data_IF_344682571066
#
_entry.id   IF_344682571066
#
_cell.length_a   1.000
_cell.length_b   1.000
_cell.length_c   1.000
_cell.angle_alpha   90.00
_cell.angle_beta   90.00
_cell.angle_gamma   90.00
#
_symmetry.space_group_name_H-M   'P 1'
#
loop_
_entity.id
_entity.type
_entity.pdbx_description
1 polymer ?
#
# COMPACT_ATOMS: atom_id res chain seq x y z
N UNK A 1 34.33 -16.27 31.71
CA UNK A 1 35.30 -16.68 30.38
C UNK A 1 34.83 -17.12 29.55
N UNK A 2 34.68 -18.86 29.99
CA UNK A 2 33.97 -20.01 29.06
C UNK A 2 32.97 -20.00 28.27
N UNK A 3 31.78 -19.08 29.09
CA UNK A 3 30.40 -18.93 27.46
C UNK A 3 30.97 -17.58 27.08
N UNK A 4 32.00 -16.97 27.05
CA UNK A 4 32.14 -15.78 26.41
C UNK A 4 32.79 -16.45 25.28
N UNK A 5 34.17 -16.88 25.29
CA UNK A 5 34.50 -18.12 24.71
C UNK A 5 33.86 -19.18 23.82
N UNK A 6 33.02 -19.29 24.38
CA UNK A 6 31.65 -20.55 23.61
C UNK A 6 30.47 -19.54 22.68
N UNK A 7 30.12 -18.37 23.02
CA UNK A 7 29.60 -17.86 22.44
C UNK A 7 30.47 -17.20 20.91
N UNK A 8 31.80 -16.67 21.08
CA UNK A 8 32.31 -16.95 19.78
C UNK A 8 32.59 -17.69 19.01
N UNK A 9 33.06 -18.85 19.92
CA UNK A 9 33.31 -20.20 18.82
C UNK A 9 31.58 -20.55 18.03
N UNK A 10 30.38 -20.55 18.83
CA UNK A 10 29.38 -20.81 17.82
C UNK A 10 29.17 -19.43 16.81
N UNK A 11 29.16 -18.15 17.54
CA UNK A 11 28.84 -17.54 16.30
C UNK A 11 29.87 -17.62 15.06
N UNK A 12 30.96 -18.29 14.85
CA UNK A 12 31.97 -18.22 13.54
C UNK A 12 31.06 -19.70 13.52
N UNK A 13 31.31 -21.18 13.82
CA UNK A 13 30.36 -21.79 13.46
C UNK A 13 29.23 -21.63 12.74
N UNK A 14 28.27 -20.42 13.15
CA UNK A 14 27.03 -20.13 12.71
C UNK A 14 26.92 -19.11 11.29
N UNK A 15 28.74 -18.59 11.06
CA UNK A 15 28.83 -17.36 10.00
C UNK A 15 28.45 -17.93 8.81
N UNK A 16 28.60 -18.92 8.41
CA UNK A 16 28.13 -19.51 7.05
C UNK A 16 26.35 -19.21 6.58
N UNK A 17 25.79 -19.79 7.65
CA UNK A 17 24.46 -19.31 7.95
C UNK A 17 23.79 -18.09 8.33
N UNK A 18 24.51 -16.89 8.74
CA UNK A 18 24.61 -15.55 8.79
C UNK A 18 24.79 -14.81 7.56
N UNK A 19 25.97 -15.51 6.65
CA UNK A 19 25.70 -14.86 5.32
C UNK A 19 25.06 -15.75 4.79
N UNK A 20 24.12 -16.59 4.61
CA UNK A 20 23.05 -17.16 3.46
C UNK A 20 21.89 -16.06 4.17
N UNK A 21 21.23 -15.72 5.29
CA UNK A 21 20.53 -14.94 5.82
C UNK A 21 20.65 -13.19 5.32
N UNK A 22 22.20 -13.23 4.87
CA UNK A 22 22.18 -11.43 4.54
C UNK A 22 22.06 -11.64 3.35
N UNK A 23 22.26 -12.62 2.49
CA UNK A 23 22.25 -12.74 0.97
C UNK A 23 20.48 -12.49 0.70
N UNK A 24 20.17 -13.33 1.08
CA UNK A 24 18.18 -13.26 1.40
C UNK A 24 17.55 -12.11 1.51
N UNK A 25 18.35 -11.37 2.55
CA UNK A 25 17.90 -9.60 3.20
C UNK A 25 18.43 -8.66 1.60
N UNK A 26 19.48 -9.18 1.17
CA UNK A 26 19.84 -8.22 -0.04
C UNK A 26 19.01 -8.63 -1.08
N UNK A 27 18.27 -9.90 -1.41
CA UNK A 27 17.64 -10.35 -2.39
C UNK A 27 16.38 -9.46 -2.29
N UNK A 28 15.46 -9.29 -1.35
CA UNK A 28 14.84 -8.81 -0.36
C UNK A 28 14.69 -7.24 -1.11
N UNK A 29 15.79 -6.49 -0.94
CA UNK A 29 15.79 -4.95 -0.73
C UNK A 29 15.77 -5.03 -2.37
N UNK A 30 16.78 -5.40 -2.90
CA UNK A 30 16.54 -5.66 -4.44
C UNK A 30 15.58 -6.28 -5.32
N UNK A 31 14.54 -6.36 -4.77
CA UNK A 31 12.93 -7.21 -5.29
C UNK A 31 12.29 -5.92 -5.21
N UNK A 32 12.63 -4.89 -3.74
CA UNK A 32 11.91 -3.51 -3.68
C UNK A 32 11.01 -2.70 -4.44
N UNK A 33 11.71 -2.53 -5.44
CA UNK A 33 11.01 -1.26 -6.61
C UNK A 33 10.35 -2.30 -7.71
N UNK A 34 10.26 -3.47 -8.32
CA UNK A 34 9.12 -4.34 -8.59
C UNK A 34 8.02 -4.84 -7.56
N UNK A 35 8.14 -4.54 -6.58
CA UNK A 35 7.40 -4.97 -5.25
C UNK A 35 6.77 -3.57 -4.76
N UNK A 36 7.09 -2.86 -4.92
CA UNK A 36 6.82 -1.08 -4.72
C UNK A 36 5.66 -0.52 -6.61
N UNK A 37 6.10 -0.86 -7.60
CA UNK A 37 5.78 -0.84 -8.82
C UNK A 37 4.14 -1.93 -8.67
N UNK A 38 4.09 -3.07 -8.48
CA UNK A 38 3.29 -3.97 -8.17
C UNK A 38 1.91 -3.19 -6.62
N UNK A 39 2.86 -2.52 -5.93
CA UNK A 39 2.12 -2.11 -4.73
C UNK A 39 1.31 -0.85 -5.08
N UNK A 40 1.82 0.11 -6.26
CA UNK A 40 1.00 0.81 -6.82
C UNK A 40 0.22 0.52 -8.20
N UNK A 41 0.37 -0.61 -8.77
CA UNK A 41 -0.35 -0.72 -9.93
C UNK A 41 -1.18 -1.29 -9.11
N UNK A 42 -1.47 -2.23 -8.09
CA UNK A 42 -2.74 -2.87 -7.59
C UNK A 42 -2.73 -2.08 -6.48
N UNK A 43 -2.97 -0.93 -6.35
CA UNK A 43 -3.17 0.11 -4.76
C UNK A 43 -4.78 -0.05 -4.23
N UNK A 44 -4.84 -0.70 -2.90
CA UNK A 44 -5.91 -1.66 -2.32
C UNK A 44 -6.35 -3.03 -2.49
N UNK A 45 -5.89 -2.92 -3.63
CA UNK A 45 -6.13 -4.70 -3.28
C UNK A 45 -4.88 -5.80 -2.67
N UNK A 46 -4.99 -5.69 -1.76
CA UNK A 46 -4.32 -7.33 -0.98
C UNK A 46 -4.39 -8.01 -1.42
N UNK A 47 -5.31 -8.52 -1.83
CA UNK A 47 -5.24 -9.92 -2.21
C UNK A 47 -4.15 -9.73 -3.77
N UNK A 48 -4.52 -9.34 -4.57
CA UNK A 48 -3.57 -9.56 -5.87
C UNK A 48 -2.11 -9.03 -5.69
N UNK A 49 -2.26 -8.01 -4.64
CA UNK A 49 -0.29 -8.00 -4.04
C UNK A 49 0.22 -8.93 -3.89
N UNK A 50 -0.80 -9.42 -3.14
CA UNK A 50 -0.19 -10.61 -2.05
C UNK A 50 -0.05 -11.88 -2.86
N UNK A 51 -0.55 -12.30 -4.07
CA UNK A 51 -0.19 -13.34 -5.09
C UNK A 51 0.96 -13.09 -5.71
N UNK A 52 1.06 -11.37 -6.72
CA UNK A 52 1.93 -10.95 -7.05
C UNK A 52 3.44 -10.77 -6.64
N UNK A 53 3.35 -10.90 -5.33
CA UNK A 53 4.53 -10.97 -4.24
C UNK A 53 4.95 -12.31 -4.11
N UNK A 54 3.91 -12.91 -3.81
CA UNK A 54 4.34 -14.44 -3.81
C UNK A 54 5.18 -15.34 -4.76
N UNK A 55 4.73 -14.44 -6.13
CA UNK A 55 5.16 -15.12 -7.43
C UNK A 55 7.07 -14.18 -7.63
N UNK A 56 6.23 -13.10 -7.13
CA UNK A 56 8.05 -12.07 -7.30
C UNK A 56 8.85 -12.80 -6.20
N UNK A 57 8.96 -13.45 -5.38
CA UNK A 57 9.52 -13.83 -4.03
C UNK A 57 10.27 -15.74 -4.50
N UNK A 58 9.61 -15.84 -5.29
CA UNK A 58 9.51 -17.01 -5.97
C UNK A 58 10.63 -17.06 -7.49
N UNK A 59 10.16 -16.16 -7.93
CA UNK A 59 10.91 -15.81 -9.10
C UNK A 59 12.61 -15.46 -8.56
N UNK A 60 12.70 -14.73 -8.08
CA UNK A 60 13.58 -14.74 -7.19
C UNK A 60 14.47 -15.24 -5.66
N UNK A 61 13.63 -16.57 -6.13
CA UNK A 61 14.73 -17.40 -4.82
C UNK A 61 14.71 -16.97 -3.12
N UNK A 62 13.46 -15.40 -3.28
CA UNK A 62 13.62 -15.24 -2.05
C UNK A 62 12.39 -16.15 -0.86
N UNK A 63 12.72 -16.47 0.44
CA UNK A 63 12.26 -16.75 1.32
C UNK A 63 12.35 -15.92 2.67
N UNK A 64 11.00 -15.40 2.95
CA UNK A 64 10.80 -14.87 4.12
C UNK A 64 11.19 -14.73 5.46
N UNK A 65 10.81 -16.49 5.23
CA UNK A 65 10.80 -17.11 7.03
C UNK A 65 12.26 -17.62 7.26
N UNK A 66 13.60 -17.53 5.93
CA UNK A 66 15.11 -17.24 5.93
C UNK A 66 15.17 -16.76 7.44
N UNK A 67 15.12 -15.11 7.27
CA UNK A 67 15.60 -14.52 8.24
C UNK A 67 15.16 -14.76 9.84
N UNK A 68 14.32 -15.70 9.97
CA UNK A 68 14.11 -16.19 11.55
C UNK A 68 15.48 -17.35 11.85
N UNK A 69 15.83 -18.18 10.68
CA UNK A 69 16.78 -19.33 11.48
C UNK A 69 17.81 -18.80 12.04
N UNK A 70 18.40 -17.79 11.93
CA UNK A 70 19.94 -17.51 13.10
C UNK A 70 18.88 -17.54 14.58
N UNK A 71 17.86 -16.72 14.56
CA UNK A 71 16.98 -17.16 15.98
C UNK A 71 17.12 -18.60 16.63
N UNK A 72 16.25 -18.95 15.58
CA UNK A 72 15.90 -20.57 15.76
C UNK A 72 17.95 -21.19 16.21
N UNK A 73 18.65 -21.48 15.26
CA UNK A 73 19.87 -22.09 15.59
C UNK A 73 20.28 -21.41 16.89
N UNK A 74 19.72 -20.26 17.43
CA UNK A 74 20.15 -19.59 18.80
C UNK A 74 19.31 -20.09 19.74
N UNK A 75 18.05 -20.61 19.73
CA UNK A 75 17.53 -20.94 20.80
C UNK A 75 18.19 -22.65 21.15
N UNK A 76 17.96 -23.62 19.86
CA UNK A 76 18.66 -24.82 20.00
C UNK A 76 20.06 -24.72 20.56
N UNK A 77 21.14 -23.89 20.85
CA UNK A 77 22.45 -23.30 21.38
C UNK A 77 22.04 -23.29 22.52
N UNK A 78 21.27 -22.34 22.93
CA UNK A 78 20.47 -22.03 24.35
C UNK A 78 20.09 -23.61 25.13
N UNK A 79 19.22 -24.27 24.58
CA UNK A 79 18.55 -25.49 25.42
C UNK A 79 19.91 -26.33 25.27
N UNK A 80 21.04 -26.45 24.16
CA UNK A 80 21.97 -27.76 24.26
C UNK A 80 23.38 -26.72 25.68
N UNK A 81 23.26 -25.67 25.99
CA UNK A 81 24.02 -24.95 27.00
C UNK A 81 23.22 -25.05 28.37
N UNK A 82 21.61 -25.26 28.05
CA UNK A 82 20.86 -25.94 29.38
C UNK A 82 21.80 -26.92 30.49
N UNK A 83 21.71 -28.39 29.59
CA UNK A 83 22.21 -29.55 29.98
C UNK A 83 23.62 -29.39 30.48
N UNK A 84 24.32 -28.80 29.71
CA UNK A 84 26.01 -28.52 29.90
C UNK A 84 25.99 -27.75 31.32
N UNK A 85 25.39 -26.64 31.46
CA UNK A 85 25.38 -25.73 33.16
C UNK A 85 24.51 -26.98 34.25
N UNK A 86 23.71 -27.35 34.02
CA UNK A 86 23.24 -28.56 34.83
C UNK A 86 24.11 -29.42 35.44
N UNK A 87 25.02 -30.41 34.25
CA UNK A 87 26.38 -31.15 34.46
C UNK A 87 27.38 -30.09 35.43
N UNK A 88 27.30 -28.86 35.32
CA UNK A 88 28.68 -28.10 35.60
C UNK A 88 28.23 -28.13 37.00
N UNK A 89 26.94 -28.01 37.57
CA UNK A 89 26.41 -27.08 38.83
C UNK A 89 26.37 -28.61 40.06
N UNK A 90 26.07 -29.83 38.97
CA UNK A 90 25.71 -30.83 40.00
C UNK A 90 26.62 -31.68 40.84
N UNK A 91 28.14 -31.34 39.89
CA UNK A 91 29.24 -31.56 40.49
C UNK A 91 30.30 -30.56 41.12
N UNK A 92 29.41 -29.96 41.42
CA UNK A 92 30.22 -28.80 42.64
C UNK A 92 31.56 -28.16 42.05
N UNK A 93 31.33 -27.88 40.79
CA UNK A 93 32.45 -27.33 40.16
C UNK A 93 33.05 -25.74 40.96
N UNK A 94 34.07 -24.95 41.51
CA UNK A 94 34.58 -24.22 42.47
C UNK A 94 34.14 -23.00 40.65
N UNK A 95 33.82 -22.23 41.30
CA UNK A 95 33.94 -20.16 40.74
C UNK A 95 31.87 -20.74 39.36
N UNK A 96 31.28 -21.01 40.26
CA UNK A 96 29.84 -21.04 39.54
C UNK A 96 29.02 -19.94 39.77
N UNK A 97 29.68 -19.04 40.28
CA UNK A 97 29.00 -17.42 40.33
C UNK A 97 29.68 -16.40 39.61
N UNK A 98 28.41 -15.80 38.76
CA UNK A 98 28.67 -14.62 37.59
C UNK A 98 29.14 -13.43 38.63
N UNK A 99 30.22 -12.76 38.38
CA UNK A 99 31.14 -11.64 39.14
C UNK A 99 30.87 -11.48 40.26
N UNK A 100 30.88 -12.84 41.10
CA UNK A 100 30.93 -13.15 42.54
C UNK A 100 29.89 -12.80 43.59
N UNK A 101 28.61 -12.63 42.94
CA UNK A 101 27.52 -11.95 43.54
C UNK A 101 26.03 -12.96 42.91
N UNK A 102 25.91 -13.89 41.60
CA UNK A 102 25.00 -14.45 40.93
C UNK A 102 25.38 -15.89 41.32
N UNK A 103 24.36 -17.10 41.63
CA UNK A 103 24.64 -18.36 41.87
C UNK A 103 24.76 -18.57 39.85
N UNK A 104 25.40 -19.37 39.14
CA UNK A 104 24.91 -19.21 37.91
C UNK A 104 23.57 -20.58 37.93
N UNK A 105 23.50 -21.23 38.60
CA UNK A 105 22.07 -21.64 38.82
C UNK A 105 21.04 -21.14 39.08
N UNK A 106 20.65 -20.20 39.75
CA UNK A 106 20.03 -19.75 40.23
C UNK A 106 19.07 -18.97 39.21
N UNK A 107 17.71 -19.45 39.37
CA UNK A 107 16.83 -18.82 38.20
C UNK A 107 16.52 -17.67 38.62
N UNK A 108 16.91 -16.97 38.34
CA UNK A 108 16.53 -14.99 37.81
C UNK A 108 15.47 -14.66 39.34
N UNK A 109 16.05 -14.96 40.24
CA UNK A 109 15.83 -13.29 41.41
C UNK A 109 16.38 -12.52 41.51
N UNK A 110 17.59 -12.03 40.75
CA UNK A 110 18.18 -11.22 40.45
C UNK A 110 17.52 -10.40 38.91
N UNK A 111 16.56 -9.55 39.28
CA UNK A 111 16.52 -8.48 38.38
C UNK A 111 17.45 -7.89 37.17
N UNK A 112 18.78 -7.98 37.66
CA UNK A 112 19.92 -7.37 37.18
C UNK A 112 19.96 -8.37 36.08
N UNK A 113 19.48 -9.51 35.55
CA UNK A 113 19.79 -10.35 34.48
C UNK A 113 18.96 -10.25 32.91
N UNK A 114 17.50 -9.88 33.82
CA UNK A 114 16.48 -9.62 32.67
C UNK A 114 16.75 -8.17 32.27
N UNK A 115 17.11 -7.49 33.45
CA UNK A 115 17.23 -6.03 32.59
C UNK A 115 18.21 -5.45 31.52
N UNK A 116 19.46 -6.50 31.91
CA UNK A 116 20.73 -7.02 30.97
C UNK A 116 20.11 -7.52 29.56
N UNK A 117 19.22 -8.25 29.98
CA UNK A 117 19.15 -9.32 28.58
C UNK A 117 18.47 -7.96 27.81
N UNK A 118 17.59 -7.22 28.37
CA UNK A 118 16.45 -6.57 27.61
C UNK A 118 17.29 -5.41 26.96
N UNK A 119 18.07 -4.76 28.01
CA UNK A 119 19.33 -3.71 27.75
C UNK A 119 19.86 -4.32 26.40
N UNK A 120 20.79 -5.56 26.18
CA UNK A 120 21.39 -5.96 25.08
C UNK A 120 20.66 -6.13 23.94
N UNK A 121 19.30 -6.32 23.67
CA UNK A 121 18.44 -6.63 22.89
C UNK A 121 18.34 -5.22 22.06
N UNK A 122 18.04 -3.93 23.10
CA UNK A 122 17.68 -2.53 22.52
C UNK A 122 19.27 -2.15 21.87
N UNK A 123 19.84 -2.54 22.57
CA UNK A 123 21.84 -2.24 21.96
C UNK A 123 21.82 -2.63 21.05
N UNK A 124 21.18 -4.26 20.26
CA UNK A 124 21.63 -4.72 19.32
C UNK A 124 20.45 -4.03 17.97
N UNK A 125 19.24 -4.11 18.63
CA UNK A 125 18.33 -3.51 17.73
C UNK A 125 18.61 -2.14 16.74
N UNK A 126 19.64 -1.40 18.36
CA UNK A 126 19.40 0.09 17.85
C UNK A 126 20.88 0.30 16.88
N UNK A 127 21.81 -0.67 16.88
CA UNK A 127 23.48 -0.85 16.41
C UNK A 127 22.74 -1.28 15.23
N UNK A 128 22.07 -2.53 15.04
CA UNK A 128 21.55 -3.02 13.84
C UNK A 128 20.89 -1.87 12.90
N UNK A 129 20.27 -1.14 13.74
CA UNK A 129 19.27 -0.72 12.62
C UNK A 129 20.28 0.92 11.96
N UNK A 130 21.23 1.14 12.71
CA UNK A 130 22.32 1.48 12.25
C UNK A 130 23.67 1.39 11.31
N UNK A 131 23.95 0.18 11.32
CA UNK A 131 24.64 -0.55 10.60
C UNK A 131 24.26 -1.56 9.20
N UNK A 132 23.04 -1.78 9.72
CA UNK A 132 22.78 -2.50 8.43
C UNK A 132 22.00 -2.05 7.56
N UNK A 133 22.46 -1.39 6.38
CA UNK A 133 21.86 -1.21 5.19
C UNK A 133 20.46 -1.34 4.93
N UNK A 134 20.71 -2.80 4.78
CA UNK A 134 19.15 -3.36 4.37
C UNK A 134 18.16 -3.64 5.48
N UNK A 135 18.32 -2.83 6.85
CA UNK A 135 17.14 -2.90 7.54
C UNK A 135 16.68 -1.94 7.66
N UNK A 136 18.21 -0.50 7.19
CA UNK A 136 16.80 1.06 6.55
C UNK A 136 16.38 0.95 5.92
N UNK A 137 16.36 -0.08 5.07
CA UNK A 137 15.18 -0.16 3.97
C UNK A 137 13.57 -0.54 4.07
N UNK A 138 13.77 -1.26 5.83
CA UNK A 138 12.51 -2.09 5.66
C UNK A 138 11.35 -0.81 6.55
N UNK A 139 10.20 -1.20 6.10
CA UNK A 139 9.36 -0.22 6.85
C UNK A 139 9.94 -0.27 8.56
N UNK A 140 8.45 1.03 8.90
CA UNK A 140 8.98 1.60 10.42
C UNK A 140 7.97 0.72 10.56
N UNK A 141 7.08 0.21 10.66
CA UNK A 141 6.20 -0.88 10.92
C UNK A 141 6.93 -2.55 11.48
N UNK A 142 7.92 -3.16 10.37
CA UNK A 142 8.65 -3.96 10.59
C UNK A 142 9.80 -3.87 11.33
N UNK A 143 10.20 -2.94 11.16
CA UNK A 143 11.24 -2.47 11.78
C UNK A 143 11.18 -2.54 13.60
N UNK A 144 9.75 -1.85 13.70
CA UNK A 144 9.43 -1.77 15.29
C UNK A 144 9.25 -3.03 15.88
N UNK A 145 8.02 -3.87 15.02
CA UNK A 145 7.92 -5.30 15.64
C UNK A 145 8.87 -6.15 15.76
N UNK A 146 9.62 -6.33 14.65
CA UNK A 146 11.32 -7.18 14.82
C UNK A 146 11.99 -6.74 15.79
N UNK A 147 12.25 -5.53 16.38
CA UNK A 147 13.05 -5.00 17.07
C UNK A 147 12.07 -5.37 18.76
N UNK A 148 11.12 -4.93 18.79
CA UNK A 148 9.93 -5.39 19.68
C UNK A 148 10.12 -6.65 20.31
N UNK A 149 10.04 -7.43 19.26
CA UNK A 149 9.83 -8.67 19.64
C UNK A 149 11.23 -9.24 20.22
N UNK A 150 12.45 -9.04 19.57
CA UNK A 150 13.84 -9.47 20.04
C UNK A 150 13.88 -8.79 21.69
N UNK A 151 13.28 -7.91 21.79
CA UNK A 151 13.48 -7.02 23.54
C UNK A 151 12.66 -7.95 24.10
N UNK A 152 11.07 -8.10 23.41
CA UNK A 152 10.38 -9.05 24.85
C UNK A 152 10.78 -10.04 25.32
N UNK A 153 11.22 -11.02 23.87
CA UNK A 153 12.22 -12.45 23.80
C UNK A 153 12.80 -12.38 24.99
N UNK A 154 14.02 -11.53 24.80
CA UNK A 154 15.27 -11.50 25.51
C UNK A 154 15.17 -10.92 27.22
N UNK A 155 13.65 -10.47 27.60
CA UNK A 155 13.42 -9.97 29.09
C UNK A 155 12.50 -11.45 29.06
N UNK A 156 11.64 -11.95 28.82
CA UNK A 156 11.07 -13.27 28.79
C UNK A 156 12.44 -14.58 29.30
N UNK A 157 12.97 -14.34 28.47
CA UNK A 157 14.32 -15.14 28.95
C UNK A 157 15.07 -15.22 29.36
N UNK A 158 15.46 -13.91 29.74
CA UNK A 158 16.26 -13.24 31.24
C UNK A 158 15.36 -13.79 32.41
N UNK A 159 14.18 -14.06 32.76
CA UNK A 159 13.51 -14.01 33.95
C UNK A 159 13.50 -15.42 34.11
N UNK A 160 13.34 -16.68 32.97
CA UNK A 160 12.79 -17.70 33.01
C UNK A 160 13.77 -18.99 33.10
N UNK A 161 15.35 -18.61 32.94
CA UNK A 161 16.26 -19.22 32.43
C UNK A 161 17.69 -18.84 33.48
N UNK A 162 18.57 -19.92 33.68
CA UNK A 162 19.30 -19.81 34.55
C UNK A 162 20.13 -18.41 34.53
N UNK A 163 21.19 -17.75 35.21
CA UNK A 163 22.14 -16.43 35.08
C UNK A 163 22.78 -16.95 33.75
N UNK A 164 23.77 -17.70 34.35
CA UNK A 164 24.69 -18.46 33.00
C UNK A 164 24.24 -18.68 31.85
N UNK A 165 23.00 -18.61 31.66
CA UNK A 165 22.25 -19.06 30.11
C UNK A 165 21.65 -17.01 29.75
N UNK A 166 21.18 -16.47 30.97
CA UNK A 166 21.18 -15.14 30.61
C UNK A 166 22.12 -14.55 30.09
N UNK A 167 23.82 -14.89 30.38
CA UNK A 167 24.69 -14.24 30.06
C UNK A 167 25.32 -14.57 28.99
N UNK A 168 25.26 -15.68 28.36
CA UNK A 168 25.10 -16.10 26.89
C UNK A 168 24.43 -15.62 26.15
N UNK A 169 23.25 -15.42 26.83
CA UNK A 169 21.82 -14.38 25.67
C UNK A 169 22.53 -12.82 25.24
N UNK A 170 22.89 -12.43 26.62
CA UNK A 170 23.66 -11.04 26.71
C UNK A 170 24.71 -11.16 25.37
N UNK A 171 25.99 -12.06 25.66
CA UNK A 171 27.13 -11.46 25.01
C UNK A 171 26.48 -12.30 23.48
N UNK A 172 25.51 -13.55 23.49
CA UNK A 172 24.68 -13.45 21.46
C UNK A 172 24.12 -12.46 21.10
N UNK A 173 23.90 -11.22 22.10
CA UNK A 173 22.82 -10.02 21.22
C UNK A 173 24.37 -9.50 20.75
N UNK A 174 25.19 -8.97 21.29
CA UNK A 174 26.52 -8.08 21.27
C UNK A 174 27.11 -8.80 20.39
N UNK A 175 27.66 -9.86 20.61
CA UNK A 175 28.59 -10.78 19.33
C UNK A 175 27.56 -10.64 17.67
N UNK A 176 26.22 -10.12 17.57
CA UNK A 176 25.47 -10.43 16.66
C UNK A 176 25.93 -8.87 15.84
N UNK A 177 26.44 -7.56 16.45
CA UNK A 177 26.63 -6.55 16.50
C UNK A 177 27.83 -6.81 15.18
N UNK A 178 29.10 -7.19 16.57
CA UNK A 178 30.11 -7.99 15.05
C UNK A 178 29.79 -8.88 14.29
N UNK A 179 28.91 -10.07 13.93
CA UNK A 179 28.93 -10.70 12.97
C UNK A 179 28.35 -9.91 12.09
N UNK A 180 27.23 -8.71 12.17
CA UNK A 180 26.46 -7.93 11.33
C UNK A 180 27.60 -7.06 10.58
N UNK A 181 28.59 -6.52 11.25
CA UNK A 181 29.39 -5.73 10.46
C UNK A 181 30.14 -6.62 9.52
N UNK A 182 30.75 -7.52 10.15
CA UNK A 182 31.40 -8.88 9.24
C UNK A 182 31.08 -8.90 8.17
N UNK A 183 29.80 -9.33 8.17
CA UNK A 183 28.63 -9.64 7.14
C UNK A 183 28.56 -8.27 5.96
N UNK A 184 28.27 -7.46 6.29
CA UNK A 184 28.55 -5.72 5.51
C UNK A 184 29.73 -6.11 5.08
N UNK A 185 30.90 -6.08 5.35
CA UNK A 185 32.06 -5.88 5.25
C UNK A 185 32.54 -7.21 3.50
N UNK A 186 31.89 -8.51 3.91
CA UNK A 186 32.14 -10.09 3.12
C UNK A 186 31.25 -9.34 2.53
N UNK A 187 30.00 -9.15 2.23
CA UNK A 187 29.15 -8.67 1.23
C UNK A 187 28.38 -7.25 1.54
N UNK A 188 28.72 -6.86 0.26
CA UNK A 188 28.59 -5.39 0.06
C UNK A 188 27.44 -4.97 -0.24
N UNK A 189 26.11 -4.64 0.21
CA UNK A 189 25.02 -4.67 -0.10
C UNK A 189 25.13 -3.69 -1.42
N UNK A 190 25.57 -2.25 -1.59
CA UNK A 190 25.97 -1.07 -2.22
C UNK A 190 25.92 -2.33 -3.78
N UNK A 191 27.34 -3.26 -3.87
CA UNK A 191 26.80 -3.61 -4.66
C UNK A 191 25.95 -4.85 -5.74
N UNK A 192 24.86 -4.82 -5.07
CA UNK A 192 23.52 -5.46 -5.59
C UNK A 192 22.70 -4.78 -5.53
N UNK A 193 21.95 -3.68 -4.94
CA UNK A 193 21.19 -3.34 -4.64
C UNK A 193 20.95 -1.22 -5.85
N UNK A 194 20.57 -1.47 -6.13
CA UNK A 194 20.28 0.28 -7.21
C UNK A 194 19.13 0.81 -6.30
N UNK A 195 19.98 1.64 -5.03
CA UNK A 195 19.46 2.66 -4.27
C UNK A 195 18.61 3.83 -4.76
N UNK A 196 18.85 4.41 -6.03
CA UNK A 196 18.32 5.08 -6.93
C UNK A 196 16.64 4.86 -7.55
N UNK A 197 17.06 3.55 -7.91
CA UNK A 197 15.70 2.81 -8.41
C UNK A 197 14.76 2.69 -7.26
N UNK A 198 15.07 2.37 -6.22
CA UNK A 198 14.64 1.79 -4.96
C UNK A 198 13.99 3.41 -4.82
N UNK A 199 14.89 4.36 -4.27
CA UNK A 199 14.50 5.52 -3.87
C UNK A 199 13.32 5.92 -5.03
N UNK A 200 13.69 6.10 -6.09
CA UNK A 200 12.26 6.79 -6.77
C UNK A 200 10.95 5.85 -7.00
N UNK A 201 11.01 4.34 -6.85
CA UNK A 201 9.87 3.67 -6.70
C UNK A 201 9.08 3.96 -5.80
N UNK A 202 9.48 4.63 -4.30
CA UNK A 202 9.06 5.07 -2.92
C UNK A 202 8.26 6.22 -2.98
N UNK A 203 9.11 7.25 -3.73
CA UNK A 203 8.07 8.46 -4.48
C UNK A 203 6.74 8.35 -4.67
N UNK A 204 6.74 7.29 -5.76
CA UNK A 204 5.44 7.46 -6.50
C UNK A 204 4.57 6.29 -5.18
N UNK A 205 4.96 5.22 -4.59
CA UNK A 205 4.27 4.98 -3.61
C UNK A 205 3.50 5.83 -2.71
N UNK A 206 4.59 6.81 -1.90
CA UNK A 206 4.23 7.56 -0.98
C UNK A 206 3.46 8.53 -1.42
N UNK A 207 3.59 9.46 -2.42
CA UNK A 207 2.76 10.33 -3.04
C UNK A 207 1.21 9.58 -3.10
N UNK A 208 1.02 8.40 -3.20
CA UNK A 208 -0.17 7.44 -3.18
C UNK A 208 -0.95 7.52 -2.13
N UNK A 209 0.23 6.91 -0.95
CA UNK A 209 -0.27 6.60 -0.03
C UNK A 209 -0.63 8.23 0.42
N UNK A 210 0.24 9.86 0.47
CA UNK A 210 -0.24 10.56 0.81
C UNK A 210 -1.72 11.31 0.45
N UNK A 211 -1.70 10.90 -0.91
CA UNK A 211 -3.32 11.06 -1.58
C UNK A 211 -4.80 10.64 -0.85
N UNK A 212 -4.38 9.28 -0.26
CA UNK A 212 -5.30 8.13 0.29
C UNK A 212 -5.17 8.55 1.51
N UNK A 213 -4.44 9.52 1.94
CA UNK A 213 -4.57 9.07 3.58
C UNK A 213 -5.40 10.31 4.25
N UNK A 214 -6.48 9.35 4.75
CA UNK A 214 -7.24 10.32 5.66
C UNK A 214 -6.52 11.41 7.28
N UNK A 215 -8.09 12.49 6.52
CA UNK A 215 -7.29 13.27 7.57
C UNK A 215 -8.14 13.39 9.08
N UNK A 216 -8.24 12.28 9.17
CA UNK A 216 -8.99 11.63 10.17
C UNK A 216 -8.15 11.19 11.70
N UNK A 217 -7.92 12.00 12.25
CA UNK A 217 -7.29 11.44 13.56
C UNK A 217 -7.61 9.51 14.01
N UNK A 218 -6.55 9.31 14.24
CA UNK A 218 -6.84 7.56 14.31
C UNK A 218 -7.46 7.41 15.46
N UNK A 219 -7.63 8.05 16.47
CA UNK A 219 -8.75 7.81 17.66
C UNK A 219 -10.35 8.09 17.38
N UNK A 220 -10.37 9.43 16.35
CA UNK A 220 -11.86 9.73 15.94
C UNK A 220 -12.27 8.43 14.86
N UNK A 221 -13.16 7.43 14.69
CA UNK A 221 -14.20 7.07 14.19
C UNK A 221 -14.58 8.16 12.93
N UNK A 222 -14.05 7.76 11.99
CA UNK A 222 -14.66 8.40 10.49
C UNK A 222 -16.29 7.88 10.12
N UNK A 223 -17.38 8.89 10.37
CA UNK A 223 -18.56 8.53 9.82
C UNK A 223 -19.08 7.83 8.76
N UNK A 224 -18.20 8.30 7.83
CA UNK A 224 -18.61 8.23 6.28
C UNK A 224 -17.99 6.64 5.98
N UNK A 225 -16.93 6.20 6.66
CA UNK A 225 -15.96 4.97 6.62
C UNK A 225 -16.91 3.72 6.68
N UNK A 226 -18.36 3.82 7.11
CA UNK A 226 -18.97 2.84 7.34
C UNK A 226 -19.75 2.97 5.70
N UNK A 227 -20.49 4.05 5.88
CA UNK A 227 -21.12 4.28 4.40
C UNK A 227 -20.51 3.73 3.49
N UNK A 228 -19.34 4.69 2.99
CA UNK A 228 -18.39 4.08 1.77
C UNK A 228 -17.99 2.44 1.70
N UNK A 229 -17.45 1.77 3.04
CA UNK A 229 -17.50 0.45 3.03
C UNK A 229 -18.82 -0.62 2.56
N UNK A 230 -19.89 -0.03 2.37
CA UNK A 230 -21.25 -0.66 2.31
C UNK A 230 -21.78 0.16 0.96
N UNK A 231 -21.95 0.69 0.72
CA UNK A 231 -21.68 1.12 -0.71
C UNK A 231 -20.28 0.77 -1.73
N UNK A 232 -19.22 0.56 -1.50
CA UNK A 232 -18.46 -0.79 -1.70
C UNK A 232 -18.81 -1.83 -1.85
N UNK A 233 -18.80 -2.34 -0.62
CA UNK A 233 -19.62 -3.81 -1.12
C UNK A 233 -20.66 -3.46 -2.23
N UNK A 234 -22.23 -2.71 -1.89
CA UNK A 234 -23.05 -3.08 -2.93
C UNK A 234 -22.43 -2.93 -4.44
N UNK A 235 -21.89 -2.03 -4.56
CA UNK A 235 -21.63 -1.80 -5.91
C UNK A 235 -20.44 -3.03 -6.29
N UNK A 236 -19.75 -3.65 -5.77
CA UNK A 236 -18.98 -5.08 -6.12
C UNK A 236 -19.85 -5.84 -6.34
N UNK A 237 -21.11 -5.67 -5.68
CA UNK A 237 -21.87 -7.09 -5.67
C UNK A 237 -22.90 -7.61 -7.09
N UNK A 238 -23.30 -6.17 -7.27
CA UNK A 238 -23.84 -6.12 -8.77
C UNK A 238 -23.45 -6.52 -9.68
N UNK A 239 -24.00 -7.84 -10.68
CA UNK A 239 -22.87 -8.30 -11.39
C UNK A 239 -23.91 -7.51 -13.11
N UNK A 240 -23.17 -7.47 -14.40
CA UNK A 240 -23.75 -6.68 -14.95
C UNK A 240 -23.75 -5.59 -15.11
N UNK A 241 -23.50 -4.66 -14.42
CA UNK A 241 -23.29 -3.41 -15.04
C UNK A 241 -23.22 -2.75 -15.94
N UNK A 242 -24.42 -2.44 -17.34
CA UNK A 242 -24.07 -1.47 -18.36
C UNK A 242 -23.46 -0.70 -18.52
N UNK A 243 -23.68 0.21 -17.30
CA UNK A 243 -23.62 1.42 -16.93
C UNK A 243 -22.99 2.01 -16.01
N UNK A 244 -21.96 2.78 -15.79
CA UNK A 244 -21.60 3.49 -14.27
C UNK A 244 -21.02 5.27 -14.57
N UNK A 245 -21.51 5.71 -14.16
CA UNK A 245 -21.24 6.94 -14.05
C UNK A 245 -20.02 7.41 -13.15
N UNK A 246 -18.98 7.99 -13.26
CA UNK A 246 -18.47 8.51 -11.96
C UNK A 246 -18.44 10.48 -11.84
N UNK A 247 -18.71 10.43 -10.92
CA UNK A 247 -18.05 12.39 -10.42
C UNK A 247 -17.64 12.19 -9.76
N UNK A 248 -15.90 13.07 -10.00
CA UNK A 248 -14.70 13.67 -8.89
C UNK A 248 -15.76 14.70 -7.96
N UNK A 249 -16.45 15.34 -8.10
CA UNK A 249 -17.33 16.59 -7.36
C UNK A 249 -18.32 16.61 -6.88
N UNK A 250 -18.90 17.20 -5.70
CA UNK A 250 -19.95 17.32 -5.56
C UNK A 250 -20.63 18.38 -6.78
N UNK A 251 -21.62 18.37 -7.48
CA UNK A 251 -22.57 19.14 -8.36
C UNK A 251 -22.26 18.83 -9.82
N UNK A 252 -21.42 17.75 -9.97
CA UNK A 252 -20.93 16.97 -11.67
C UNK A 252 -21.60 16.56 -12.12
N UNK A 253 -23.01 16.29 -11.20
CA UNK A 253 -24.32 15.24 -12.10
C UNK A 253 -24.75 16.43 -13.18
N UNK A 254 -25.01 17.34 -13.29
CA UNK A 254 -25.53 18.75 -14.05
C UNK A 254 -24.77 18.04 -15.53
N UNK A 255 -24.03 17.74 -15.57
CA UNK A 255 -22.68 17.33 -16.78
C UNK A 255 -23.23 16.39 -17.45
N UNK A 256 -23.93 15.47 -16.69
CA UNK A 256 -24.35 13.87 -16.79
C UNK A 256 -26.10 13.71 -17.00
N UNK A 257 -26.39 14.81 -16.66
CA UNK A 257 -27.86 15.01 -16.18
C UNK A 257 -28.96 14.77 -17.62
N UNK A 258 -28.44 15.27 -18.35
CA UNK A 258 -29.34 14.82 -20.07
C UNK A 258 -28.89 13.18 -19.85
N UNK A 259 -27.94 13.10 -20.13
CA UNK A 259 -27.57 11.60 -20.84
C UNK A 259 -28.10 10.50 -19.46
N UNK A 260 -28.33 10.99 -18.28
CA UNK A 260 -29.17 10.33 -17.09
C UNK A 260 -30.27 10.03 -17.59
N UNK A 261 -30.98 11.11 -17.78
CA UNK A 261 -32.26 11.28 -17.77
C UNK A 261 -32.72 10.71 -19.33
N UNK A 262 -32.23 10.67 -20.55
CA UNK A 262 -32.54 10.17 -21.43
C UNK A 262 -32.56 8.37 -21.18
N UNK A 263 -31.33 8.37 -20.53
CA UNK A 263 -31.50 6.39 -20.02
C UNK A 263 -32.50 6.54 -19.46
N UNK A 264 -33.00 6.47 -18.53
CA UNK A 264 -33.54 6.51 -17.58
C UNK A 264 -35.02 6.41 -18.20
N UNK A 265 -35.41 7.42 -18.97
CA UNK A 265 -36.59 7.71 -19.88
C UNK A 265 -36.95 6.72 -21.01
N UNK A 266 -36.16 6.48 -21.69
CA UNK A 266 -35.93 5.79 -23.01
C UNK A 266 -35.33 4.18 -23.26
N UNK A 267 -34.70 3.93 -21.51
CA UNK A 267 -34.27 2.27 -21.47
C UNK A 267 -34.45 1.38 -19.91
N UNK A 268 -34.40 0.75 -19.94
CA UNK A 268 -35.29 -0.54 -18.44
C UNK A 268 -33.88 -0.74 -17.68
N UNK A 269 -32.64 0.17 -18.63
CA UNK A 269 -31.17 0.09 -17.83
C UNK A 269 -31.23 0.49 -16.60
N UNK A 270 -30.44 0.23 -15.35
CA UNK A 270 -30.00 0.81 -14.34
C UNK A 270 -28.44 1.81 -14.17
N UNK A 271 -28.73 2.94 -13.81
CA UNK A 271 -27.83 3.79 -13.84
C UNK A 271 -26.91 3.53 -13.02
N UNK A 272 -26.23 2.98 -12.70
CA UNK A 272 -25.05 3.10 -11.15
C UNK A 272 -24.04 4.32 -11.41
N UNK A 273 -24.40 5.15 -10.22
CA UNK A 273 -23.57 6.01 -9.93
C UNK A 273 -22.60 6.58 -9.07
N UNK A 274 -21.55 6.70 -8.94
CA UNK A 274 -20.37 6.74 -8.34
C UNK A 274 -20.15 7.96 -8.16
N UNK A 275 -20.47 8.19 -7.01
CA UNK A 275 -19.40 9.89 -6.42
C UNK A 275 -18.90 9.93 -5.53
N UNK A 276 -17.71 10.70 -5.43
CA UNK A 276 -16.49 11.02 -4.39
C UNK A 276 -17.50 12.12 -3.04
N UNK A 277 -19.07 12.70 -3.54
CA UNK A 277 -19.09 13.56 -2.41
C UNK A 277 -20.36 12.91 -1.70
N UNK A 278 -20.30 12.71 -0.49
CA UNK A 278 -21.09 12.28 0.00
C UNK A 278 -22.61 12.70 0.11
N UNK A 279 -22.81 13.95 0.10
CA UNK A 279 -24.20 14.69 -0.05
C UNK A 279 -24.85 14.88 -1.60
N UNK A 280 -24.07 14.63 -2.28
CA UNK A 280 -24.36 14.41 -4.01
C UNK A 280 -25.64 14.59 -3.99
N UNK A 281 -26.21 15.21 -4.81
CA UNK A 281 -27.89 15.46 -5.25
C UNK A 281 -28.50 14.00 -5.49
N UNK A 282 -27.80 13.26 -6.26
CA UNK A 282 -27.92 11.96 -6.80
C UNK A 282 -28.71 10.79 -6.06
N UNK A 283 -28.07 11.08 -4.55
CA UNK A 283 -28.82 10.56 -3.51
C UNK A 283 -30.29 11.34 -3.21
N UNK A 284 -30.60 11.89 -3.46
CA UNK A 284 -32.67 12.34 -3.29
C UNK A 284 -33.11 12.16 -4.69
N UNK A 285 -32.58 12.12 -5.69
CA UNK A 285 -32.82 11.57 -7.24
C UNK A 285 -33.29 10.09 -7.08
N UNK A 286 -32.21 9.33 -6.10
CA UNK A 286 -32.78 8.09 -6.42
C UNK A 286 -33.94 7.74 -5.76
N UNK A 287 -34.62 8.19 -4.62
CA UNK A 287 -35.68 8.24 -4.22
C UNK A 287 -37.31 8.40 -5.02
N UNK A 288 -36.85 9.15 -6.06
CA UNK A 288 -37.27 9.67 -7.31
C UNK A 288 -37.19 8.67 -8.25
N UNK A 289 -36.26 8.45 -8.62
CA UNK A 289 -35.85 7.14 -9.67
C UNK A 289 -35.15 5.82 -8.97
N UNK A 290 -35.79 4.34 -8.53
CA UNK A 290 -34.74 3.50 -8.08
C UNK A 290 -33.81 3.28 -8.63
N UNK A 291 -34.17 3.39 -10.36
CA UNK A 291 -33.11 2.90 -11.76
C UNK A 291 -31.49 3.26 -11.63
N UNK A 292 -31.67 4.71 -11.01
CA UNK A 292 -30.71 5.48 -10.86
C UNK A 292 -29.61 5.46 -9.36
N UNK A 293 -28.90 4.58 -9.27
CA UNK A 293 -28.29 3.76 -7.83
C UNK A 293 -26.83 4.50 -7.28
N UNK A 294 -26.91 5.06 -6.52
CA UNK A 294 -26.05 6.10 -6.08
C UNK A 294 -24.80 5.56 -5.06
N UNK A 295 -23.52 5.78 -5.44
CA UNK A 295 -22.61 4.98 -4.58
C UNK A 295 -21.59 6.20 -3.67
N UNK A 296 -21.84 6.10 -2.43
CA UNK A 296 -20.63 7.19 -2.28
C UNK A 296 -19.42 6.00 -1.80
N UNK A 297 -18.43 6.53 -2.69
CA UNK A 297 -17.06 6.34 -2.72
C UNK A 297 -15.80 7.12 -2.49
N UNK A 298 -15.24 7.25 -1.33
CA UNK A 298 -13.92 8.42 -1.09
C UNK A 298 -12.97 7.94 -1.53
N UNK A 299 -11.78 8.93 -1.25
CA UNK A 299 -10.23 8.42 -2.45
C UNK A 299 -9.75 7.22 -2.33
N UNK A 300 -9.76 6.65 -0.49
CA UNK A 300 -9.27 5.38 0.17
C UNK A 300 -9.58 4.31 -0.66
N UNK A 301 -11.02 4.22 -1.35
CA UNK A 301 -11.80 2.96 -2.21
C UNK A 301 -12.10 3.58 -3.54
N UNK A 302 -11.68 4.88 -4.21
CA UNK A 302 -11.91 5.24 -5.75
C UNK A 302 -10.71 4.06 -6.44
N UNK A 303 -9.72 4.41 -5.75
CA UNK A 303 -8.39 3.63 -6.61
C UNK A 303 -8.42 2.01 -7.11
N UNK A 304 -8.77 1.66 -6.12
CA UNK A 304 -9.63 0.06 -5.80
C UNK A 304 -10.44 -0.20 -6.68
N UNK A 305 -11.53 0.62 -6.66
CA UNK A 305 -12.81 0.36 -7.57
C UNK A 305 -12.32 0.80 -9.01
N UNK A 306 -11.98 1.45 -9.62
CA UNK A 306 -11.57 1.85 -10.61
C UNK A 306 -10.71 0.71 -10.87
N UNK A 307 -9.68 0.24 -10.54
CA UNK A 307 -9.13 -0.69 -10.94
C UNK A 307 -9.91 -2.14 -11.12
N UNK A 308 -10.90 -2.18 -10.78
CA UNK A 308 -11.75 -3.56 -10.45
C UNK A 308 -13.39 -3.58 -10.87
N UNK A 309 -12.95 -1.97 -11.87
CA UNK A 309 -14.17 -1.58 -12.10
C UNK A 309 -14.49 -3.31 -13.49
N UNK A 310 -16.37 -3.61 -13.36
CA UNK A 310 -16.72 -4.35 -14.31
C UNK A 310 -18.15 -3.68 -14.67
N UNK A 311 -18.44 -2.91 -15.68
CA UNK A 311 -19.57 -2.41 -16.71
C UNK A 311 -18.94 -2.84 -17.69
N UNK A 312 -19.81 -2.24 -18.91
CA UNK A 312 -19.96 -2.65 -20.11
C UNK A 312 -19.02 -0.82 -20.71
N UNK A 313 -19.76 0.17 -19.99
CA UNK A 313 -19.48 1.66 -20.27
C UNK A 313 -19.35 2.31 -19.20
N UNK A 314 -18.00 2.91 -19.17
CA UNK A 314 -17.62 4.01 -17.82
C UNK A 314 -17.43 5.04 -18.52
N UNK A 315 -18.36 6.47 -17.89
CA UNK A 315 -18.61 8.00 -18.06
C UNK A 315 -18.25 8.63 -17.50
N UNK A 316 -16.99 9.36 -17.39
CA UNK A 316 -16.78 10.28 -16.27
C UNK A 316 -16.02 11.82 -17.03
N UNK A 317 -15.95 12.41 -16.02
CA UNK A 317 -15.35 13.84 -16.39
C UNK A 317 -14.08 14.32 -16.27
N UNK A 318 -12.61 12.88 -15.65
CA UNK A 318 -11.77 12.88 -15.12
C UNK A 318 -10.64 13.23 -16.63
N UNK A 319 -10.50 13.88 -16.33
CA UNK A 319 -9.00 14.09 -17.43
C UNK A 319 -7.96 13.36 -17.23
N UNK A 320 -6.83 12.71 -18.18
CA UNK A 320 -5.48 12.43 -17.01
C UNK A 320 -5.78 10.22 -16.64
N UNK A 321 -6.60 10.24 -17.18
CA UNK A 321 -7.00 8.97 -17.04
C UNK A 321 -5.82 7.58 -17.51
N UNK A 322 -5.32 6.72 -16.61
CA UNK A 322 -3.89 6.23 -16.67
C UNK A 322 -3.13 6.95 -16.63
N UNK A 323 -2.73 8.53 -16.75
CA UNK A 323 -1.32 9.18 -16.50
C UNK A 323 -1.27 9.30 -15.01
N UNK A 324 -2.10 9.31 -13.85
CA UNK A 324 -1.74 9.58 -12.88
C UNK A 324 -2.92 8.46 -11.67
N UNK A 325 -3.15 8.24 -10.41
CA UNK A 325 -3.85 7.49 -10.03
C UNK A 325 -5.12 6.88 -10.42
N UNK A 326 -5.78 7.30 -10.99
CA UNK A 326 -7.09 6.57 -11.57
C UNK A 326 -6.64 5.84 -12.91
N UNK A 327 -6.92 4.29 -12.59
CA UNK A 327 -6.13 3.48 -13.91
C UNK A 327 -7.34 2.95 -14.06
N UNK A 328 -7.71 2.14 -15.16
CA UNK A 328 -8.39 1.64 -16.47
C UNK A 328 -8.31 -0.25 -15.85
N UNK A 329 -9.53 -0.41 -15.46
CA UNK A 329 -9.67 -1.70 -14.98
C UNK A 329 -8.38 -3.04 -15.52
N UNK A 330 -8.07 -3.99 -14.78
CA UNK A 330 -7.32 -5.14 -14.79
C UNK A 330 -8.25 -6.26 -14.84
N UNK A 331 -9.81 -5.91 -14.40
CA UNK A 331 -10.16 -7.76 -14.38
C UNK A 331 -10.68 -7.22 -16.05
N UNK A 332 -11.02 -6.59 -16.17
CA UNK A 332 -12.02 -6.68 -17.19
C UNK A 332 -11.63 -5.31 -18.51
N UNK A 333 -10.87 -6.35 -19.95
CA UNK A 333 -10.35 -4.53 -20.99
C UNK A 333 -11.12 -4.25 -21.55
N UNK A 334 -12.19 -4.96 -21.78
CA UNK A 334 -13.23 -4.32 -22.84
C UNK A 334 -14.62 -3.22 -22.36
N UNK A 335 -13.67 -2.67 -21.07
CA UNK A 335 -14.86 -1.89 -20.65
C UNK A 335 -14.70 -0.46 -21.81
N UNK A 336 -15.74 0.57 -22.18
CA UNK A 336 -15.59 1.64 -23.12
C UNK A 336 -15.46 2.85 -22.11
N UNK A 337 -14.32 3.57 -22.29
CA UNK A 337 -14.23 4.84 -21.64
C UNK A 337 -14.44 5.51 -21.92
N UNK A 338 -15.33 6.64 -21.82
CA UNK A 338 -16.27 7.99 -22.04
C UNK A 338 -15.83 9.15 -21.14
N UNK A 339 -15.39 9.73 -22.39
CA UNK A 339 -14.94 11.12 -21.45
C UNK A 339 -16.05 11.91 -21.94
N UNK A 340 -16.39 12.87 -20.65
CA UNK A 340 -18.13 14.07 -20.96
C UNK A 340 -17.22 15.26 -20.63
N UNK A 341 -17.30 16.36 -21.74
CA UNK A 341 -16.52 17.61 -21.29
C UNK A 341 -17.68 18.33 -19.93
N UNK A 342 -16.60 18.71 -19.29
CA UNK A 342 -17.54 19.71 -18.03
C UNK A 342 -17.85 21.47 -18.47
N UNK A 343 -16.84 21.21 -19.86
CA UNK A 343 -16.56 22.77 -19.74
C UNK A 343 -16.57 22.63 -21.42
N UNK A 344 -17.21 24.23 -22.23
CA UNK A 344 -16.73 24.49 -23.44
C UNK A 344 -15.61 24.99 -23.83
N UNK A 345 -14.16 25.37 -23.21
CA UNK A 345 -13.09 25.58 -23.47
C UNK A 345 -12.27 24.67 -24.91
N UNK A 346 -11.36 25.83 -25.20
CA UNK A 346 -10.36 24.68 -26.30
C UNK A 346 -9.78 23.62 -25.09
N UNK A 347 -8.97 22.73 -25.94
CA UNK A 347 -8.47 21.27 -24.96
C UNK A 347 -7.18 21.92 -24.63
N UNK A 348 -6.82 22.37 -25.84
CA UNK A 348 -5.25 22.99 -25.98
C UNK A 348 -4.95 23.78 -24.61
N UNK A 349 -6.26 24.89 -24.06
CA UNK A 349 -5.64 25.51 -23.33
C UNK A 349 -5.93 25.30 -21.36
N UNK A 350 -6.52 24.54 -21.19
CA UNK A 350 -6.94 23.94 -20.17
C UNK A 350 -6.50 22.24 -19.55
N UNK A 351 -6.39 22.12 -20.35
CA UNK A 351 -6.05 20.20 -20.28
C UNK A 351 -4.67 20.00 -21.15
N UNK A 352 -3.86 18.53 -19.85
CA UNK A 352 -2.55 18.18 -20.44
C UNK A 352 -2.86 17.70 -22.07
N UNK A 353 -1.46 17.41 -22.15
CA UNK A 353 -1.34 17.35 -23.30
C UNK A 353 -1.70 15.69 -23.76
N UNK A 354 -2.34 14.73 -22.69
CA UNK A 354 -2.32 13.29 -22.60
C UNK A 354 -3.68 12.82 -22.00
N UNK A 355 -4.23 14.36 -21.80
CA UNK A 355 -5.60 13.60 -20.91
C UNK A 355 -6.58 13.31 -21.78
N UNK A 356 -6.67 12.59 -22.71
CA UNK A 356 -7.65 11.76 -23.14
C UNK A 356 -7.00 10.56 -24.05
N UNK A 357 -5.73 10.53 -23.82
CA UNK A 357 -5.58 9.36 -24.68
C UNK A 357 -5.77 8.03 -24.43
N UNK A 358 -5.77 7.79 -23.55
CA UNK A 358 -6.60 6.41 -22.48
C UNK A 358 -8.39 6.59 -22.60
N UNK A 359 -8.80 7.30 -23.42
CA UNK A 359 -10.32 7.20 -23.38
C UNK A 359 -10.81 6.33 -24.48
N UNK A 360 -11.73 5.71 -24.78
CA UNK A 360 -12.09 4.96 -26.22
C UNK A 360 -13.18 5.75 -27.15
N UNK A 361 -13.86 6.71 -26.44
CA UNK A 361 -14.97 7.72 -26.86
C UNK A 361 -14.40 8.92 -26.03
N UNK A 362 -14.54 9.94 -26.73
CA UNK A 362 -14.74 11.70 -26.22
C UNK A 362 -15.75 12.34 -26.59
N UNK A 363 -16.88 12.77 -25.98
CA UNK A 363 -18.30 13.48 -26.24
C UNK A 363 -17.97 14.79 -26.09
N UNK A 364 -17.27 15.41 -27.43
CA UNK A 364 -17.07 16.61 -27.87
C UNK A 364 -18.60 17.83 -28.01
N UNK A 365 -18.21 18.98 -26.75
CA UNK A 365 -19.15 19.75 -27.16
C UNK A 365 -19.37 20.10 -28.40
N UNK A 366 -18.26 20.70 -29.20
CA UNK A 366 -18.63 21.20 -30.88
C UNK A 366 -17.34 20.86 -31.75
N UNK A 367 -17.61 21.28 -32.77
CA UNK A 367 -16.55 20.63 -33.83
C UNK A 367 -15.01 21.52 -33.47
N UNK A 368 -15.15 22.70 -32.37
CA UNK A 368 -13.65 23.04 -32.26
C UNK A 368 -13.04 22.10 -31.50
N UNK A 369 -13.43 21.39 -30.11
CA UNK A 369 -13.09 20.23 -29.53
C UNK A 369 -12.10 19.09 -30.34
N UNK A 370 -13.12 18.40 -31.56
CA UNK A 370 -13.37 17.40 -32.42
C UNK A 370 -12.18 17.40 -32.87
N UNK A 371 -12.24 18.92 -33.65
CA UNK A 371 -10.86 19.12 -34.91
C UNK A 371 -9.44 19.28 -33.93
N UNK A 372 -9.42 19.60 -32.61
CA UNK A 372 -8.47 20.14 -31.70
C UNK A 372 -7.67 18.64 -31.27
N UNK A 373 -8.49 17.64 -30.98
CA UNK A 373 -8.28 16.36 -30.35
C UNK A 373 -7.97 15.09 -31.55
N UNK A 374 -8.31 15.93 -32.66
CA UNK A 374 -7.77 14.76 -33.77
C UNK A 374 -6.72 15.47 -34.75
N UNK A 375 -6.61 16.67 -34.16
CA UNK A 375 -4.91 17.68 -34.77
C UNK A 375 -3.99 16.69 -33.98
N UNK A 376 -3.90 17.06 -32.26
CA UNK A 376 -3.36 16.41 -31.45
C UNK A 376 -2.97 14.74 -31.55
N UNK A 377 -4.19 14.09 -32.00
CA UNK A 377 -4.07 12.60 -32.42
C UNK A 377 -3.07 12.47 -33.11
N UNK A 378 -3.19 13.40 -34.44
CA UNK A 378 -2.37 13.44 -35.62
C UNK A 378 -0.82 13.45 -35.72
N UNK A 379 -0.58 14.81 -34.70
CA UNK A 379 0.98 15.22 -34.12
C UNK A 379 1.45 14.17 -33.39
N UNK A 380 0.56 13.05 -32.94
CA UNK A 380 1.30 12.50 -31.35
C UNK A 380 1.25 10.85 -32.05
N UNK A 381 0.72 10.36 -33.55
CA UNK A 381 0.54 9.27 -33.58
C UNK A 381 -0.43 8.44 -32.41
N UNK A 382 -1.43 8.95 -32.06
CA UNK A 382 -2.57 7.91 -31.19
C UNK A 382 -3.16 7.50 -31.53
N UNK A 383 -3.63 6.39 -31.95
CA UNK A 383 -5.04 5.60 -32.16
C UNK A 383 -5.78 6.17 -32.57
N UNK A 384 -6.99 6.23 -33.46
CA UNK A 384 -8.00 7.04 -33.42
C UNK A 384 -9.22 6.51 -32.29
N UNK A 385 -9.68 7.27 -31.63
CA UNK A 385 -10.27 7.37 -30.68
C UNK A 385 -11.94 8.15 -31.88
N UNK A 386 -12.94 7.36 -31.35
CA UNK A 386 -13.89 7.69 -31.27
C UNK A 386 -14.62 9.38 -30.82
N UNK A 387 -14.76 10.21 -31.46
CA UNK A 387 -14.83 11.72 -31.44
C UNK A 387 -16.41 12.39 -31.84
N UNK A 388 -17.01 12.32 -30.59
CA UNK A 388 -18.61 12.13 -30.96
C UNK A 388 -19.35 14.02 -31.08
N UNK A 389 -19.41 14.68 -31.34
CA UNK A 389 -20.07 15.98 -31.25
C UNK A 389 -21.71 15.63 -30.97
N UNK A 390 -21.66 16.25 -29.81
CA UNK A 390 -22.80 15.74 -28.73
C UNK A 390 -23.32 16.91 -28.16
N UNK A 391 -23.29 18.55 -28.45
CA UNK A 391 -23.56 19.37 -27.93
C UNK A 391 -23.38 19.66 -26.28
N UNK A 392 -23.87 20.64 -25.62
CA UNK A 392 -23.50 21.05 -24.35
C UNK A 392 -25.11 21.06 -23.44
N UNK A 393 -25.70 20.45 -23.21
CA UNK A 393 -27.04 19.75 -22.50
C UNK A 393 -26.98 20.87 -21.25
N UNK A 394 -25.87 21.34 -20.61
CA UNK A 394 -25.70 22.13 -19.78
C UNK A 394 -26.32 23.76 -19.90
N UNK A 395 -25.99 24.09 -21.25
CA UNK A 395 -26.03 25.56 -21.59
C UNK A 395 -27.56 25.50 -22.44
N UNK A 396 -28.10 24.25 -22.91
CA UNK A 396 -29.14 24.59 -23.47
C UNK A 396 -30.51 23.99 -22.28
N UNK A 397 -30.30 23.91 -21.20
CA UNK A 397 -30.93 23.84 -20.06
C UNK A 397 -31.16 25.35 -19.65
N UNK A 398 -30.05 25.91 -19.31
CA UNK A 398 -29.66 27.59 -18.79
C UNK A 398 -30.55 28.45 -19.90
N UNK A 399 -30.56 28.15 -21.31
CA UNK A 399 -30.98 29.20 -22.46
C UNK A 399 -32.58 28.56 -22.39
N UNK A 400 -33.22 27.30 -21.82
CA UNK A 400 -34.60 27.47 -21.88
C UNK A 400 -35.27 28.08 -20.38
N UNK A 401 -34.53 27.36 -19.10
CA UNK A 401 -34.71 28.20 -18.44
C UNK A 401 -34.81 29.70 -18.15
N UNK A 402 -33.76 30.34 -19.22
CA UNK A 402 -33.82 31.64 -19.21
C UNK A 402 -34.50 32.36 -19.71
N UNK A 403 -35.36 31.79 -21.31
CA UNK A 403 -36.49 32.12 -22.23
C UNK A 403 -37.92 32.10 -21.06
N UNK A 404 -37.97 31.02 -20.53
CA UNK A 404 -39.09 30.56 -19.47
C UNK A 404 -39.45 31.96 -18.81
N UNK A 405 -38.17 32.03 -17.82
CA UNK A 405 -37.93 33.20 -16.50
C UNK A 405 -38.37 34.82 -17.96
N UNK A 406 -38.04 34.69 -19.05
CA UNK A 406 -38.36 35.90 -20.09
C UNK A 406 -39.75 36.46 -20.20
N UNK A 407 -40.34 35.19 -20.45
CA UNK A 407 -41.65 34.66 -20.66
C UNK A 407 -42.73 35.09 -19.92
N UNK A 408 -42.36 34.33 -18.66
CA UNK A 408 -42.66 34.88 -17.21
C UNK A 408 -43.49 36.23 -16.67
N UNK A 409 -42.09 37.02 -16.93
CA UNK A 409 -42.12 38.27 -16.67
C UNK A 409 -42.67 39.32 -17.59
N UNK A 410 -42.67 38.61 -19.00
CA UNK A 410 -43.50 39.14 -19.90
C UNK A 410 -44.89 39.20 -19.68
N UNK A 411 -45.34 37.99 -19.01
CA UNK A 411 -47.01 38.03 -18.86
C UNK A 411 -47.47 38.38 -17.10
N UNK A 412 -46.54 38.74 -16.32
CA UNK A 412 -46.48 39.79 -15.71
C UNK A 412 -47.11 41.47 -15.40
N UNK A 413 -46.58 41.72 -16.28
CA UNK A 413 -46.07 43.30 -17.25
C UNK A 413 -47.33 43.57 -17.89
#
# INVERSE_FOLDING_TARGET
MAILLFTVIIKIVLMPLSLWCQWNSIVMVKIMPELNRIKVKYFGDAETIGEKQTLLNKKHHYHPLLSLIPLAAQILVLFGLVEVIHGITDHGAPGTEFLGMVPIEDGGFSWIMPLLAGLSAVVMGFAQNRINPLQREQSKMEKNTTNGLSIVLSLVLGVYVAAGMAFYWICSNLMAIVVQALCNLIMRPAKYIDYAELAASRVELDELNAFTARKTPWYKRDPLAKREKEDYKRFMSVVGKHIVFYSERSGFYKYFQGAVEWLLANSDACVHYVTSDPNDQVFKLHEANPRLMPYYIGDKRLITLMMKLDCDVAVMTLDDLENFYIKRSYIRKDIEYVYAFHHMTSTHLVCTKEAFDHYDTVLCVGPHQKAELERAGEMRDIPRRNLVECGYDLLDRQIAAYESRKAAKAAEA
#
